data_IF_503856056821
#
_entry.id   IF_503856056821
#
_cell.length_a   1.000
_cell.length_b   1.000
_cell.length_c   1.000
_cell.angle_alpha   90.00
_cell.angle_beta   90.00
_cell.angle_gamma   90.00
#
_symmetry.space_group_name_H-M   'P 1'
#
loop_
_entity.id
_entity.type
_entity.pdbx_description
1 polymer ?
#
# COMPACT_ATOMS: atom_id res chain seq x y z
N UNK A 1 -23.20 9.73 13.83
CA UNK A 1 -22.79 10.96 15.20
C UNK A 1 -21.09 11.40 14.54
N UNK A 2 -20.31 10.10 14.37
CA UNK A 2 -18.73 10.82 14.25
C UNK A 2 -18.17 11.26 13.09
N UNK A 3 -18.78 11.28 11.92
CA UNK A 3 -18.75 11.75 10.55
C UNK A 3 -18.72 13.02 10.62
N UNK A 4 -20.36 13.37 11.39
CA UNK A 4 -20.49 15.07 11.56
C UNK A 4 -19.49 15.72 12.47
N UNK A 5 -18.88 15.33 13.88
CA UNK A 5 -17.96 15.70 14.78
C UNK A 5 -16.56 16.02 14.21
N UNK A 6 -16.08 14.99 13.49
CA UNK A 6 -15.17 15.00 12.65
C UNK A 6 -14.88 16.22 11.87
N UNK A 7 -15.97 16.29 11.17
CA UNK A 7 -16.41 17.25 10.07
C UNK A 7 -16.12 18.98 10.64
N UNK A 8 -17.23 19.00 11.66
CA UNK A 8 -16.93 20.15 12.97
C UNK A 8 -15.10 20.46 13.33
N UNK A 9 -14.79 19.64 13.44
CA UNK A 9 -13.29 19.48 13.83
C UNK A 9 -12.59 20.04 12.83
N UNK A 10 -12.85 19.77 11.92
CA UNK A 10 -11.15 20.04 10.41
C UNK A 10 -11.47 21.54 9.63
N UNK A 11 -13.02 22.00 10.44
CA UNK A 11 -13.74 23.44 9.69
C UNK A 11 -12.89 24.04 11.03
N UNK A 12 -12.33 23.69 12.19
CA UNK A 12 -12.24 24.66 13.25
C UNK A 12 -10.17 24.72 13.13
N UNK A 13 -9.83 24.00 12.13
CA UNK A 13 -8.27 24.11 12.19
C UNK A 13 -7.73 25.18 11.54
N UNK A 14 -6.54 25.19 11.53
CA UNK A 14 -5.80 26.24 10.25
C UNK A 14 -5.62 25.77 9.58
N UNK A 15 -5.73 26.61 7.94
CA UNK A 15 -5.45 26.18 6.88
C UNK A 15 -4.08 25.76 5.92
N UNK A 16 -2.85 25.56 7.24
CA UNK A 16 -1.59 24.84 7.64
C UNK A 16 -2.31 23.17 7.88
N UNK A 17 -3.11 23.19 8.56
CA UNK A 17 -3.43 21.90 9.09
C UNK A 17 -4.40 21.10 8.75
N UNK A 18 -5.14 22.24 7.38
CA UNK A 18 -6.53 20.94 6.76
C UNK A 18 -5.29 20.73 5.98
N UNK A 19 -4.26 21.22 5.13
CA UNK A 19 -3.31 20.18 3.98
C UNK A 19 -2.64 19.45 4.73
N UNK A 20 -2.80 19.51 5.99
CA UNK A 20 -2.01 18.00 6.59
C UNK A 20 -3.01 16.68 6.88
N UNK A 21 -4.10 17.09 7.46
CA UNK A 21 -5.36 16.32 7.23
C UNK A 21 -5.70 15.46 6.03
N UNK A 22 -5.70 16.42 4.71
CA UNK A 22 -6.08 15.94 3.42
C UNK A 22 -5.09 14.82 3.22
N UNK A 23 -3.49 15.13 3.18
CA UNK A 23 -2.58 14.10 3.13
C UNK A 23 -2.90 13.33 3.85
N UNK A 24 -3.07 13.14 5.07
CA UNK A 24 -3.46 11.63 5.83
C UNK A 24 -4.25 10.97 5.51
N UNK A 25 -5.66 11.71 5.07
CA UNK A 25 -6.17 10.71 4.15
C UNK A 25 -6.21 10.16 3.72
N UNK A 26 -5.61 10.86 2.24
CA UNK A 26 -5.07 10.17 1.00
C UNK A 26 -3.81 9.28 1.26
N UNK A 27 -3.28 9.18 2.50
CA UNK A 27 -1.81 8.28 2.62
C UNK A 27 -3.12 6.84 3.27
N UNK A 28 -3.99 6.77 4.07
CA UNK A 28 -5.28 6.08 4.51
C UNK A 28 -5.59 5.11 3.69
N UNK A 29 -6.09 6.30 2.39
CA UNK A 29 -7.09 5.27 1.29
C UNK A 29 -5.93 4.53 0.36
N UNK A 30 -4.37 5.21 -0.03
CA UNK A 30 -3.52 4.44 -0.51
C UNK A 30 -2.80 3.30 0.17
N UNK A 31 -3.08 3.61 1.94
CA UNK A 31 -2.68 2.20 2.03
C UNK A 31 -3.35 0.47 1.92
N UNK A 32 -4.45 0.97 2.12
CA UNK A 32 -5.24 -0.14 1.23
C UNK A 32 -4.78 -1.37 -0.39
N UNK A 33 -4.42 -0.17 -0.95
CA UNK A 33 -3.94 -0.53 -2.22
C UNK A 33 -2.50 -1.06 -2.24
N UNK A 34 -1.73 -0.37 -1.22
CA UNK A 34 -0.35 -1.45 -0.66
C UNK A 34 -0.34 -2.86 -0.03
N UNK A 35 -1.36 -2.98 0.40
CA UNK A 35 -2.08 -4.16 1.09
C UNK A 35 -2.50 -5.08 0.09
N UNK A 36 -3.34 -4.85 -1.13
CA UNK A 36 -3.22 -5.55 -1.96
C UNK A 36 -2.49 -6.10 -2.67
N UNK A 37 -1.83 -5.13 -3.40
CA UNK A 37 -0.34 -5.31 -3.84
C UNK A 37 0.94 -6.10 -3.36
N UNK A 38 0.57 -6.10 -1.79
CA UNK A 38 1.71 -7.03 -0.74
C UNK A 38 1.06 -8.18 -0.98
N UNK A 39 -0.43 -8.55 -0.93
CA UNK A 39 -1.37 -9.84 -1.17
C UNK A 39 -0.86 -10.44 -2.43
N UNK A 40 -1.21 -9.66 -3.50
CA UNK A 40 -1.11 -9.74 -4.58
C UNK A 40 0.41 -10.45 -5.03
N UNK A 41 1.49 -9.43 -4.41
CA UNK A 41 2.75 -10.05 -4.59
C UNK A 41 3.32 -11.64 -4.07
N UNK A 42 2.31 -11.76 -2.71
CA UNK A 42 2.44 -13.28 -1.60
C UNK A 42 2.10 -14.08 -2.82
N UNK A 43 0.61 -13.83 -3.91
CA UNK A 43 0.14 -14.87 -4.04
C UNK A 43 0.71 -14.91 -5.50
N UNK A 44 1.91 -14.18 -5.77
CA UNK A 44 2.10 -14.82 -7.27
C UNK A 44 3.84 -15.23 -6.98
N UNK A 45 4.20 -15.58 -5.73
CA UNK A 45 5.56 -15.73 -5.58
C UNK A 45 5.47 -17.32 -5.95
N UNK A 46 4.73 -18.30 -5.42
CA UNK A 46 4.96 -19.52 -6.16
C UNK A 46 4.99 -19.61 -7.26
N UNK A 47 4.11 -18.63 -7.98
CA UNK A 47 3.90 -18.46 -9.82
C UNK A 47 5.39 -18.21 -10.46
N UNK A 48 5.62 -17.44 -9.86
CA UNK A 48 7.27 -17.23 -10.31
C UNK A 48 8.33 -17.43 -9.77
N UNK A 49 7.85 -18.63 -8.80
CA UNK A 49 9.16 -19.44 -8.62
C UNK A 49 9.42 -20.84 -8.91
N UNK A 50 7.89 -20.96 -9.94
CA UNK A 50 8.20 -22.25 -10.75
C UNK A 50 8.66 -21.69 -12.23
N UNK A 51 8.86 -20.27 -12.17
CA UNK A 51 9.23 -19.67 -13.68
C UNK A 51 10.51 -19.65 -13.74
N UNK A 52 11.28 -19.21 -12.32
CA UNK A 52 12.61 -19.22 -12.18
C UNK A 52 13.25 -20.11 -11.50
N UNK A 53 12.83 -21.13 -11.02
CA UNK A 53 13.58 -22.16 -10.52
C UNK A 53 13.24 -23.45 -11.98
N UNK A 54 13.85 -23.19 -12.84
CA UNK A 54 14.20 -23.72 -13.91
C UNK A 54 15.69 -24.23 -14.46
N UNK A 55 15.68 -25.41 -15.02
CA UNK A 55 17.09 -26.21 -15.16
C UNK A 55 18.29 -25.11 -16.05
N UNK A 56 16.72 -24.55 -17.12
CA UNK A 56 18.05 -23.53 -17.80
C UNK A 56 18.46 -22.23 -16.64
N UNK A 57 18.16 -21.78 -15.76
CA UNK A 57 18.78 -20.76 -14.45
C UNK A 57 19.14 -21.47 -14.10
N UNK A 58 19.39 -22.81 -13.79
CA UNK A 58 20.50 -23.64 -12.72
C UNK A 58 21.91 -23.48 -12.88
N UNK A 59 22.06 -23.53 -14.17
CA UNK A 59 23.61 -23.05 -14.62
C UNK A 59 23.82 -21.83 -13.93
N UNK A 60 23.31 -20.75 -13.72
CA UNK A 60 24.16 -19.72 -12.88
C UNK A 60 24.04 -19.67 -11.35
N UNK A 61 23.43 -20.70 -10.85
CA UNK A 61 23.29 -21.15 -9.14
C UNK A 61 24.84 -21.22 -8.63
N UNK A 62 25.66 -21.50 -9.52
CA UNK A 62 27.23 -21.96 -9.27
C UNK A 62 28.09 -20.82 -9.35
N UNK A 63 27.78 -19.56 -10.03
CA UNK A 63 28.89 -18.41 -10.67
C UNK A 63 29.12 -17.55 -9.48
#
# INVERSE_FOLDING_TARGET
MQEKELIEKIKELPPDKIAEVVNFVDFLARHDDRALVQAASRISEPAFANVWDNPNDAEYDNL
#
